data_IF_659711089687
#
_entry.id   IF_659711089687
#
_cell.length_a   1.000
_cell.length_b   1.000
_cell.length_c   1.000
_cell.angle_alpha   90.00
_cell.angle_beta   90.00
_cell.angle_gamma   90.00
#
_symmetry.space_group_name_H-M   'P 1'
#
loop_
_entity.id
_entity.type
_entity.pdbx_description
1 polymer ?
#
# COMPACT_ATOMS: atom_id res chain seq x y z
N UNK A 1 -0.99 -16.30 -5.01
CA UNK A 1 0.26 -15.46 -4.76
C UNK A 1 -0.05 -15.42 -3.27
N UNK A 2 0.60 -15.01 -2.26
CA UNK A 2 0.04 -14.61 -0.69
C UNK A 2 0.83 -13.12 -0.78
N UNK A 3 -0.56 -12.33 0.25
CA UNK A 3 -0.29 -10.69 -0.03
C UNK A 3 0.53 -10.94 0.96
N UNK A 4 1.06 -10.00 0.88
CA UNK A 4 2.18 -9.28 1.83
C UNK A 4 1.68 -8.68 3.46
N UNK A 5 0.35 -8.40 3.44
CA UNK A 5 -0.04 -8.23 4.54
C UNK A 5 -0.55 -8.95 5.85
N UNK A 6 0.33 -7.99 7.23
CA UNK A 6 0.66 -9.14 8.48
C UNK A 6 -0.47 -8.31 9.10
N UNK A 7 -1.96 -7.41 8.68
CA UNK A 7 -3.01 -7.33 9.54
C UNK A 7 -2.78 -6.22 10.41
N UNK A 8 -1.42 -5.17 10.21
CA UNK A 8 -1.31 -4.28 10.89
C UNK A 8 -1.76 -2.92 9.83
N UNK A 9 -2.56 -2.64 9.73
CA UNK A 9 -2.47 -1.41 8.75
C UNK A 9 -2.64 -0.16 9.63
N UNK A 10 -1.94 0.58 9.34
CA UNK A 10 -2.03 2.22 9.08
C UNK A 10 -0.84 2.83 8.52
N UNK A 11 -1.03 4.06 7.93
CA UNK A 11 -0.66 4.74 7.03
C UNK A 11 0.23 5.51 7.30
N UNK A 12 1.85 5.98 7.45
CA UNK A 12 2.64 6.71 7.21
C UNK A 12 1.96 8.05 6.49
N UNK A 13 2.66 9.17 6.35
CA UNK A 13 2.18 10.55 6.01
C UNK A 13 1.98 10.66 4.22
N UNK A 14 2.73 9.93 3.79
CA UNK A 14 2.91 9.27 2.69
C UNK A 14 2.09 8.59 1.91
N UNK A 15 1.25 7.39 2.98
CA UNK A 15 0.21 7.00 2.63
C UNK A 15 0.81 5.21 2.26
N UNK A 16 2.13 5.35 2.80
CA UNK A 16 2.19 4.02 2.71
C UNK A 16 1.94 3.08 4.32
N UNK A 17 1.57 2.11 3.90
CA UNK A 17 1.28 1.19 5.29
C UNK A 17 2.35 0.55 5.82
N UNK A 18 3.08 0.76 6.98
CA UNK A 18 3.97 0.38 7.98
C UNK A 18 4.04 -0.99 8.69
N UNK A 19 3.20 -1.11 8.44
CA UNK A 19 2.85 -3.01 8.20
C UNK A 19 3.61 -3.50 7.36
N UNK A 20 2.96 -3.39 6.00
CA UNK A 20 3.63 -4.01 4.61
C UNK A 20 4.07 -3.51 3.85
N UNK A 21 4.41 -2.21 3.81
CA UNK A 21 5.25 -0.88 3.52
C UNK A 21 4.48 -0.91 1.92
N UNK A 22 3.16 -1.33 1.39
CA UNK A 22 2.66 -1.20 0.31
C UNK A 22 1.51 0.33 0.37
N UNK A 23 1.70 1.11 -0.86
CA UNK A 23 0.82 2.41 -0.92
C UNK A 23 -0.88 1.67 -0.75
N UNK A 24 -1.24 3.08 -0.41
CA UNK A 24 -2.61 2.77 -0.45
C UNK A 24 -3.20 2.97 -1.55
N UNK A 25 -2.07 3.38 -2.41
CA UNK A 25 -3.48 3.03 -4.18
C UNK A 25 -3.19 1.39 -4.46
N UNK A 26 -2.07 1.21 -4.02
CA UNK A 26 -1.50 -0.18 -4.37
C UNK A 26 -2.49 -1.46 -3.69
N UNK A 27 -2.79 -1.17 -2.37
CA UNK A 27 -3.44 -1.94 -1.36
C UNK A 27 -4.86 -2.06 -1.97
N UNK A 28 -5.64 -1.06 -2.50
CA UNK A 28 -6.84 -0.80 -3.48
C UNK A 28 -6.84 -1.21 -4.40
N UNK A 29 -5.88 -1.34 -5.89
CA UNK A 29 -5.95 -2.08 -7.02
C UNK A 29 -5.53 -4.03 -6.72
N UNK A 30 -5.04 -3.96 -5.41
CA UNK A 30 -4.06 -5.45 -5.11
C UNK A 30 -5.26 -6.07 -6.22
N UNK A 31 -6.30 -6.05 -5.38
CA UNK A 31 -7.53 -7.30 -6.27
C UNK A 31 -7.84 -7.77 -7.77
N UNK A 32 -7.08 -6.17 -8.23
CA UNK A 32 -7.70 -5.87 -10.10
C UNK A 32 -5.65 -5.72 -10.50
N UNK A 33 -4.79 -5.93 -9.89
CA UNK A 33 -3.78 -5.99 -10.29
C UNK A 33 -3.18 -7.45 -10.50
N UNK A 34 -2.88 -7.72 -11.96
CA UNK A 34 -2.32 -8.93 -12.55
C UNK A 34 -1.05 -9.30 -12.02
N UNK A 35 -0.71 -10.55 -12.53
CA UNK A 35 0.25 -11.37 -11.45
C UNK A 35 1.53 -10.37 -11.99
N UNK A 36 1.94 -10.28 -12.54
CA UNK A 36 3.28 -8.79 -13.38
C UNK A 36 3.65 -8.15 -12.25
N UNK A 37 2.26 -7.07 -12.03
CA UNK A 37 1.99 -5.71 -10.86
C UNK A 37 2.26 -6.30 -9.92
N UNK A 38 1.71 -7.74 -9.12
CA UNK A 38 1.47 -7.82 -8.13
C UNK A 38 3.29 -8.18 -7.66
N UNK A 39 3.90 -9.16 -8.62
CA UNK A 39 5.68 -8.92 -8.30
C UNK A 39 6.24 -8.07 -8.42
N UNK A 40 5.72 -7.13 -9.31
CA UNK A 40 6.53 -5.93 -9.32
C UNK A 40 6.24 -5.18 -7.93
N UNK A 41 5.32 -4.87 -7.11
CA UNK A 41 5.17 -4.75 -6.18
C UNK A 41 5.87 -5.18 -4.81
N UNK A 42 5.52 -6.38 -5.05
CA UNK A 42 6.69 -7.47 -4.05
C UNK A 42 7.85 -7.04 -4.22
N UNK A 43 8.30 -6.58 -5.42
CA UNK A 43 9.76 -6.57 -5.17
C UNK A 43 10.47 -5.49 -5.24
N UNK A 44 9.09 -4.23 -4.45
CA UNK A 44 9.79 -3.20 -4.35
C UNK A 44 9.35 -3.06 -2.80
N UNK A 45 8.79 -3.73 -1.97
CA UNK A 45 8.74 -3.91 -0.77
C UNK A 45 9.99 -3.31 0.19
N UNK A 46 11.27 -4.53 -0.05
CA UNK A 46 12.52 -4.77 0.43
C UNK A 46 13.36 -3.24 0.60
N UNK A 47 13.38 -2.81 -0.48
CA UNK A 47 13.61 -1.30 -0.58
C UNK A 47 12.85 -0.66 0.38
N UNK A 48 11.08 0.10 -0.13
CA UNK A 48 10.99 0.35 1.07
C UNK A 48 10.82 0.14 2.76
N UNK A 49 11.00 -1.06 2.96
CA UNK A 49 11.16 -1.13 3.79
C UNK A 49 12.38 -0.52 4.84
N UNK A 50 13.55 -0.49 3.68
CA UNK A 50 14.74 0.16 4.00
C UNK A 50 14.40 1.32 4.27
N UNK A 51 13.56 2.08 3.13
CA UNK A 51 13.36 3.55 3.27
C UNK A 51 12.55 3.80 5.10
N UNK A 52 11.72 3.21 4.97
CA UNK A 52 10.89 3.79 6.28
C UNK A 52 11.03 2.94 7.46
N UNK A 53 12.49 2.12 7.72
CA UNK A 53 12.22 1.30 9.06
C UNK A 53 12.40 2.31 10.38
N UNK A 54 12.50 3.51 10.48
CA UNK A 54 12.13 4.59 11.41
C UNK A 54 10.39 5.10 11.53
N UNK A 55 10.01 4.67 10.43
CA UNK A 55 8.66 5.65 10.16
C UNK A 55 7.56 4.93 11.03
N UNK A 56 6.78 5.71 11.85
CA UNK A 56 5.90 5.29 12.59
C UNK A 56 4.29 5.13 11.78
N UNK A 57 3.39 4.39 12.64
CA UNK A 57 2.05 3.96 12.33
C UNK A 57 1.40 5.28 12.35
N UNK A 58 1.42 6.65 11.83
CA UNK A 58 0.43 7.53 12.07
C UNK A 58 -0.67 7.95 11.96
N UNK A 59 -1.74 7.54 10.29
CA UNK A 59 -2.84 7.03 9.97
C UNK A 59 -3.87 6.12 10.08
N UNK A 60 -4.89 5.93 10.44
CA UNK A 60 -5.82 4.95 10.51
C UNK A 60 -5.82 4.41 8.94
N UNK A 61 -6.05 3.45 8.33
CA UNK A 61 -6.64 3.18 7.03
C UNK A 61 -8.02 3.54 6.92
N UNK A 62 -8.35 4.64 7.21
CA UNK A 62 -9.96 4.99 7.00
C UNK A 62 -10.50 5.00 5.88
N UNK A 63 -12.08 4.48 5.46
CA UNK A 63 -12.98 4.53 4.74
C UNK A 63 -12.53 5.63 3.47
N UNK A 64 -12.65 6.78 4.36
CA UNK A 64 -11.94 8.37 3.50
C UNK A 64 -11.17 8.14 2.50
N UNK A 65 -9.69 7.71 3.24
CA UNK A 65 -8.63 7.41 2.69
C UNK A 65 -8.52 6.48 1.72
N UNK A 66 -9.47 5.56 1.92
CA UNK A 66 -9.51 4.34 0.41
C UNK A 66 -10.58 4.84 -0.60
N UNK A 67 -11.80 5.68 -0.20
CA UNK A 67 -12.44 6.53 -1.12
C UNK A 67 -11.30 6.80 -2.48
N UNK A 68 -10.45 8.18 -1.60
CA UNK A 68 -9.15 8.82 -2.28
C UNK A 68 -8.51 8.22 -3.15
N UNK A 69 -7.87 6.79 -2.59
CA UNK A 69 -7.44 6.25 -3.47
C UNK A 69 -7.97 5.45 -4.90
N UNK A 70 -9.28 5.05 -4.61
CA UNK A 70 -10.10 4.55 -5.31
C UNK A 70 -10.16 5.94 -6.60
N UNK A 71 -10.12 6.93 -6.27
CA UNK A 71 -10.63 8.58 -6.92
C UNK A 71 -9.01 8.26 -7.47
N UNK A 72 -8.70 8.61 -7.13
CA UNK A 72 -6.88 8.52 -7.55
C UNK A 72 -6.39 7.43 -8.66
N UNK A 73 -7.04 6.39 -8.66
CA UNK A 73 -6.45 5.37 -9.23
C UNK A 73 -7.87 5.66 -10.85
N UNK A 74 -9.02 5.74 -10.73
CA UNK A 74 -9.69 6.06 -11.36
C UNK A 74 -9.45 7.27 -12.33
N UNK A 75 -8.31 8.03 -12.36
CA UNK A 75 -8.08 8.92 -12.61
C UNK A 75 -7.03 8.79 -13.54
N UNK A 76 -5.85 7.14 -13.41
CA UNK A 76 -5.45 7.02 -14.00
C UNK A 76 -5.28 6.03 -15.13
N UNK A 77 -6.45 5.32 -15.15
CA UNK A 77 -7.23 4.46 -15.80
C UNK A 77 -7.82 5.70 -17.15
#
# INVERSE_FOLDING_TARGET
MLSPCVARCGLNDENYCMGCFRHIDEIVRWRDASEAQQVDILNQLPARKALFKDDKNQHILSRATWLEAEARLAKKA
#
